data_IF_472026103146
#
_entry.id   IF_472026103146
#
_cell.length_a   1.000
_cell.length_b   1.000
_cell.length_c   1.000
_cell.angle_alpha   90.00
_cell.angle_beta   90.00
_cell.angle_gamma   90.00
#
_symmetry.space_group_name_H-M   'P 1'
#
loop_
_entity.id
_entity.type
_entity.pdbx_description
1 polymer ?
#
# COMPACT_ATOMS: atom_id res chain seq x y z
N UNK A 1 -9.26 14.71 -34.96
CA UNK A 1 -9.17 15.58 -34.22
C UNK A 1 -11.12 15.69 -33.96
N UNK A 2 -11.06 15.13 -32.95
CA UNK A 2 -10.59 15.45 -31.85
C UNK A 2 -11.33 14.06 -31.01
N UNK A 3 -10.82 12.66 -30.86
CA UNK A 3 -11.41 12.16 -30.31
C UNK A 3 -11.21 11.73 -28.71
N UNK A 4 -12.52 12.70 -27.98
CA UNK A 4 -12.46 12.52 -26.82
C UNK A 4 -12.70 10.95 -26.25
N UNK A 5 -11.55 10.57 -25.79
CA UNK A 5 -10.91 8.98 -25.59
C UNK A 5 -11.30 9.33 -24.18
N UNK A 6 -12.46 8.15 -23.71
CA UNK A 6 -12.73 8.35 -22.11
C UNK A 6 -11.53 7.95 -21.51
N UNK A 7 -10.93 8.39 -21.20
CA UNK A 7 -9.58 8.44 -20.41
C UNK A 7 -9.80 7.04 -19.63
N UNK A 8 -9.08 6.01 -20.06
CA UNK A 8 -9.39 4.50 -19.27
C UNK A 8 -7.98 4.46 -18.84
N UNK A 9 -7.97 4.13 -17.03
CA UNK A 9 -7.43 3.82 -16.65
C UNK A 9 -7.14 1.92 -16.38
N UNK A 10 -5.76 1.44 -16.36
CA UNK A 10 -6.07 -0.53 -16.24
C UNK A 10 -5.90 -0.21 -14.53
N UNK A 11 -6.46 -1.06 -14.04
CA UNK A 11 -5.98 -1.21 -12.76
C UNK A 11 -5.85 -3.19 -13.07
N UNK A 12 -4.44 -3.36 -12.55
CA UNK A 12 -4.30 -4.60 -12.54
C UNK A 12 -5.65 -5.76 -11.86
N UNK A 13 -5.55 -6.85 -11.69
CA UNK A 13 -6.67 -7.98 -10.77
C UNK A 13 -5.70 -8.08 -9.34
N UNK A 14 -5.06 -8.21 -9.08
CA UNK A 14 -3.97 -7.80 -7.85
C UNK A 14 -3.93 -6.45 -6.60
N UNK A 15 -4.56 -5.33 -7.89
CA UNK A 15 -4.26 -4.47 -7.36
C UNK A 15 -5.39 -3.12 -7.20
N UNK A 16 -5.77 -2.45 -6.06
CA UNK A 16 -6.69 -1.51 -5.42
C UNK A 16 -6.04 -0.08 -6.62
N UNK A 17 -7.22 0.73 -7.09
CA UNK A 17 -7.07 2.12 -7.40
C UNK A 17 -7.68 2.99 -6.07
N UNK A 18 -7.20 3.94 -5.83
CA UNK A 18 -7.89 5.38 -5.28
C UNK A 18 -7.92 6.55 -6.35
N UNK A 19 -8.83 6.52 -6.68
CA UNK A 19 -9.31 7.79 -7.02
C UNK A 19 -9.52 9.03 -6.30
N UNK A 20 -8.68 10.04 -6.80
CA UNK A 20 -8.75 11.71 -6.13
C UNK A 20 -9.09 12.20 -7.58
N UNK A 21 -10.26 13.52 -6.93
CA UNK A 21 -10.97 14.51 -7.40
C UNK A 21 -9.60 16.02 -6.64
N UNK A 22 -8.61 16.37 -7.92
CA UNK A 22 -7.57 17.70 -7.14
C UNK A 22 -6.99 17.24 -6.16
N UNK A 23 -6.70 16.13 -5.12
CA UNK A 23 -6.33 15.93 -3.97
C UNK A 23 -7.33 15.54 -2.95
N UNK A 24 -8.67 15.23 -3.35
CA UNK A 24 -9.78 14.82 -2.88
C UNK A 24 -9.99 13.25 -2.87
N UNK A 25 -10.57 12.50 -1.85
CA UNK A 25 -10.41 11.02 -2.21
C UNK A 25 -11.95 10.65 -2.74
N UNK A 26 -11.96 10.10 -3.55
CA UNK A 26 -13.49 10.19 -4.00
C UNK A 26 -14.27 8.81 -4.00
N UNK A 27 -13.63 7.70 -4.45
CA UNK A 27 -13.52 6.04 -4.36
C UNK A 27 -12.94 5.69 -4.53
N UNK A 28 -12.67 4.36 -4.39
CA UNK A 28 -12.28 2.73 -4.04
C UNK A 28 -12.64 2.70 -5.84
N UNK A 29 -10.99 1.86 -6.36
CA UNK A 29 -11.91 1.80 -7.92
C UNK A 29 -11.28 -0.02 -7.45
N UNK A 30 -12.46 -0.70 -8.13
CA UNK A 30 -12.32 -2.31 -7.97
C UNK A 30 -11.19 -2.51 -9.57
N UNK A 31 -10.38 -3.87 -9.53
CA UNK A 31 -9.74 -4.10 -10.26
C UNK A 31 -10.34 -4.14 -11.58
N UNK A 32 -9.73 -3.95 -12.44
CA UNK A 32 -10.26 -3.61 -14.17
C UNK A 32 -10.22 -2.19 -14.53
N UNK A 33 -11.29 -2.06 -15.29
CA UNK A 33 -11.50 -0.81 -16.39
C UNK A 33 -11.70 -0.12 -15.28
N UNK A 34 -10.75 1.68 -15.29
CA UNK A 34 -11.19 2.12 -14.47
C UNK A 34 -11.58 3.54 -15.71
N UNK A 35 -12.84 4.16 -15.42
CA UNK A 35 -12.89 5.27 -16.33
C UNK A 35 -12.72 6.82 -15.57
N UNK A 36 -11.50 7.10 -15.76
CA UNK A 36 -10.78 8.19 -15.25
C UNK A 36 -10.96 9.39 -15.97
N UNK A 37 -11.74 10.32 -15.66
CA UNK A 37 -11.57 11.74 -16.78
C UNK A 37 -9.93 12.47 -16.44
N UNK A 38 -8.90 12.48 -17.18
CA UNK A 38 -7.95 13.19 -17.16
C UNK A 38 -7.90 14.72 -17.64
N UNK A 39 -7.90 15.76 -16.85
CA UNK A 39 -6.73 16.01 -15.87
C UNK A 39 -7.20 15.98 -14.37
N UNK A 40 -8.94 16.05 -14.17
CA UNK A 40 -8.93 16.36 -13.19
C UNK A 40 -9.32 14.82 -12.00
N UNK A 41 -8.55 13.68 -12.31
CA UNK A 41 -9.11 12.48 -11.87
C UNK A 41 -7.35 12.23 -11.75
N UNK A 42 -7.13 11.73 -10.28
CA UNK A 42 -5.68 11.03 -10.25
C UNK A 42 -6.01 9.47 -9.55
N UNK A 43 -5.33 8.65 -10.45
CA UNK A 43 -5.05 7.21 -9.57
C UNK A 43 -3.82 7.02 -8.95
N UNK A 44 -4.50 6.19 -8.11
CA UNK A 44 -3.12 5.66 -7.33
C UNK A 44 -3.34 4.58 -6.81
N UNK A 45 -2.15 3.35 -7.48
CA UNK A 45 -2.37 1.84 -7.21
C UNK A 45 -1.92 1.49 -6.76
N UNK A 46 -2.23 1.10 -5.16
CA UNK A 46 -1.78 0.20 -4.64
C UNK A 46 -2.48 -1.54 -4.63
N UNK A 47 -0.90 -2.22 -4.04
CA UNK A 47 -1.02 -4.10 -4.61
C UNK A 47 -1.99 -4.41 -3.05
N UNK A 48 -2.22 -5.51 -3.35
CA UNK A 48 -3.02 -6.45 -2.54
C UNK A 48 -2.06 -7.20 -2.23
N UNK A 49 -1.07 -7.87 -2.71
CA UNK A 49 -0.11 -8.84 -2.76
C UNK A 49 0.20 -8.82 -1.32
N UNK A 50 0.41 -10.05 -0.72
CA UNK A 50 1.22 -10.00 0.59
C UNK A 50 3.42 -9.41 0.47
N UNK A 51 3.03 -8.62 1.07
CA UNK A 51 4.63 -8.04 1.56
C UNK A 51 5.33 -9.04 2.60
N UNK A 52 6.48 -8.84 2.49
CA UNK A 52 7.52 -9.45 3.23
C UNK A 52 8.40 -8.32 3.64
N UNK A 53 8.73 -8.18 5.20
CA UNK A 53 9.30 -7.32 5.44
C UNK A 53 10.71 -8.28 6.48
N UNK A 54 11.84 -8.32 6.39
CA UNK A 54 12.61 -8.86 7.18
C UNK A 54 13.41 -8.04 8.18
N UNK A 55 12.74 -7.92 9.23
CA UNK A 55 13.63 -7.19 10.23
C UNK A 55 14.69 -8.08 10.69
N UNK A 56 15.49 -7.03 10.50
CA UNK A 56 16.85 -7.96 12.01
C UNK A 56 17.14 -6.82 12.75
N UNK A 57 16.72 -7.98 14.20
CA UNK A 57 17.28 -6.94 15.35
C UNK A 57 18.35 -7.61 15.84
N UNK A 58 19.47 -6.76 16.59
CA UNK A 58 20.25 -7.40 17.90
C UNK A 58 19.67 -7.64 18.79
N UNK A 59 19.69 -8.30 19.77
CA UNK A 59 18.92 -8.30 20.74
C UNK A 59 20.26 -8.53 21.89
N UNK A 60 20.25 -8.56 23.48
CA UNK A 60 20.94 -9.32 24.52
C UNK A 60 19.97 -9.78 24.98
N UNK A 61 20.38 -11.16 25.73
CA UNK A 61 19.43 -11.94 26.12
C UNK A 61 19.53 -12.02 28.00
N UNK A 62 18.98 -12.52 28.35
CA UNK A 62 19.35 -12.55 30.00
C UNK A 62 20.44 -13.07 30.58
N UNK A 63 20.81 -13.79 29.56
CA UNK A 63 21.97 -14.97 29.74
C UNK A 63 23.67 -13.85 29.40
N UNK A 64 23.39 -12.79 28.60
CA UNK A 64 24.44 -11.54 28.85
C UNK A 64 24.73 -12.25 27.02
N UNK A 65 24.48 -13.00 26.28
CA UNK A 65 24.57 -13.19 24.98
C UNK A 65 23.93 -12.58 24.34
N UNK A 66 24.85 -12.25 23.54
CA UNK A 66 24.38 -11.10 22.30
C UNK A 66 23.48 -12.30 20.98
N UNK A 67 22.76 -12.36 20.72
CA UNK A 67 21.64 -12.87 19.44
C UNK A 67 21.75 -11.94 18.40
N UNK A 68 22.16 -12.30 17.27
CA UNK A 68 21.07 -11.55 16.02
C UNK A 68 19.73 -12.22 15.48
N UNK A 69 18.90 -11.79 15.54
CA UNK A 69 17.58 -12.55 15.57
C UNK A 69 16.89 -12.27 13.66
N UNK A 70 16.42 -12.60 13.07
CA UNK A 70 15.78 -12.11 12.09
C UNK A 70 14.46 -12.86 11.63
N UNK A 71 13.73 -11.76 12.39
CA UNK A 71 12.13 -12.07 11.59
C UNK A 71 11.64 -11.44 10.34
N UNK A 72 10.77 -12.29 10.17
CA UNK A 72 9.97 -12.05 8.57
C UNK A 72 8.86 -12.07 9.16
N UNK A 73 7.78 -10.60 8.67
CA UNK A 73 6.42 -10.06 9.21
C UNK A 73 6.36 -10.14 7.39
N UNK A 74 5.28 -10.88 7.53
CA UNK A 74 4.39 -10.79 6.24
C UNK A 74 2.82 -10.46 6.78
N UNK A 75 2.81 -8.82 5.29
CA UNK A 75 1.42 -8.59 5.88
C UNK A 75 0.52 -8.18 4.53
N UNK A 76 -0.50 -8.17 3.89
CA UNK A 76 -0.95 -8.13 3.05
C UNK A 76 -2.29 -6.26 3.86
N UNK A 77 -2.59 -5.82 2.46
CA UNK A 77 -3.74 -4.48 2.63
C UNK A 77 -4.95 -5.45 2.41
N UNK A 78 -5.90 -5.37 3.58
CA UNK A 78 -7.78 -5.76 3.22
C UNK A 78 -8.04 -4.99 1.97
N UNK A 79 -8.88 -5.38 0.89
CA UNK A 79 -8.98 -4.59 -0.42
C UNK A 79 -9.97 -3.57 -0.02
N UNK A 80 -11.14 -4.08 1.19
CA UNK A 80 -11.81 -3.21 1.25
C UNK A 80 -11.40 -1.45 2.40
N UNK A 81 -10.62 -1.49 2.99
CA UNK A 81 -9.65 -0.83 3.88
C UNK A 81 -8.63 0.08 3.20
N UNK A 82 -8.49 0.12 1.87
CA UNK A 82 -6.93 0.63 1.10
C UNK A 82 -7.04 2.11 1.52
N UNK A 83 -8.22 2.79 1.65
CA UNK A 83 -8.06 4.47 1.23
C UNK A 83 -7.42 4.58 3.25
N UNK A 84 -8.32 3.63 4.19
CA UNK A 84 -7.87 3.95 5.46
C UNK A 84 -5.84 3.61 5.69
N UNK A 85 -5.69 2.29 4.85
CA UNK A 85 -4.31 2.33 4.76
C UNK A 85 -3.73 3.40 4.11
N UNK A 86 -4.19 3.63 2.65
CA UNK A 86 -2.97 5.07 2.16
C UNK A 86 -3.09 6.19 2.91
N UNK A 87 -4.12 6.70 3.43
CA UNK A 87 -4.46 7.56 4.30
C UNK A 87 -3.63 7.81 5.71
N UNK A 88 -3.67 6.89 6.46
CA UNK A 88 -3.11 6.99 8.32
C UNK A 88 -1.79 6.43 7.87
N UNK A 89 -1.62 5.60 6.85
CA UNK A 89 0.28 5.01 6.90
C UNK A 89 1.25 5.88 6.36
N UNK A 90 1.97 6.83 6.58
CA UNK A 90 3.17 7.75 5.95
C UNK A 90 3.95 6.20 5.43
N UNK A 91 4.20 5.64 6.25
CA UNK A 91 5.08 4.40 6.00
C UNK A 91 5.10 3.09 6.52
N UNK A 92 4.22 1.93 6.09
CA UNK A 92 4.00 0.55 6.75
C UNK A 92 5.29 0.23 7.33
N UNK A 93 6.04 -0.30 6.62
CA UNK A 93 7.59 -0.89 6.97
C UNK A 93 8.19 -0.28 8.13
N UNK A 94 8.45 1.09 8.21
CA UNK A 94 9.04 1.51 9.61
C UNK A 94 8.53 1.34 10.44
N UNK A 95 6.96 1.53 10.68
CA UNK A 95 5.76 1.11 11.86
C UNK A 95 6.11 -0.40 12.59
N UNK A 96 6.33 -0.93 11.51
CA UNK A 96 6.25 -2.61 11.58
C UNK A 96 7.77 -2.46 12.37
N UNK A 97 8.66 -2.42 11.84
CA UNK A 97 10.30 -2.44 12.34
C UNK A 97 10.40 -1.52 13.79
N UNK A 98 9.73 -0.54 13.73
CA UNK A 98 9.48 0.26 15.10
C UNK A 98 8.71 -0.57 16.79
N UNK A 99 8.00 -1.39 16.12
CA UNK A 99 7.09 -2.21 16.99
C UNK A 99 7.83 -3.48 17.18
N UNK A 100 8.43 -4.07 16.26
CA UNK A 100 9.34 -5.38 16.24
C UNK A 100 10.68 -5.43 17.22
N UNK A 101 11.11 -4.48 16.99
CA UNK A 101 12.22 -3.87 18.01
C UNK A 101 12.59 -3.16 19.38
N UNK A 102 11.27 -3.51 19.60
CA UNK A 102 10.71 -2.67 20.91
C UNK A 102 10.45 -3.78 22.15
#
# INVERSE_FOLDING_TARGET
MSCCVPCLGFVDSSERGIVQYFGRFSYVAPPGLACICWPFQSLIRISTKVNQIDCRTTTKTKDNVTVDITTAVQFAVDPSKVDDFYFKLSTPNRLIEAHVDN
#
